data_IF_003809933670
#
_entry.id   IF_003809933670
#
_cell.length_a   1.000
_cell.length_b   1.000
_cell.length_c   1.000
_cell.angle_alpha   90.00
_cell.angle_beta   90.00
_cell.angle_gamma   90.00
#
_symmetry.space_group_name_H-M   'P 1'
#
loop_
_entity.id
_entity.type
_entity.pdbx_description
1 polymer ?
#
# COMPACT_ATOMS: atom_id res chain seq x y z
N UNK A 1 -26.03 4.02 -2.33
CA UNK A 1 -24.86 4.43 -1.26
C UNK A 1 -23.69 4.32 -2.51
N UNK A 2 -23.15 5.66 -2.79
CA UNK A 2 -22.59 5.36 -4.04
C UNK A 2 -20.88 5.66 -2.52
N UNK A 3 -20.05 4.92 -3.09
CA UNK A 3 -18.57 4.52 -2.67
C UNK A 3 -17.91 4.15 -3.18
N UNK A 4 -16.58 4.64 -3.61
CA UNK A 4 -15.66 3.66 -4.60
C UNK A 4 -14.50 3.20 -4.02
N UNK A 5 -13.77 2.42 -4.37
CA UNK A 5 -12.66 1.91 -3.88
C UNK A 5 -11.55 2.51 -4.87
N UNK A 6 -10.06 2.70 -4.65
CA UNK A 6 -9.34 2.58 -5.55
C UNK A 6 -8.42 1.20 -5.08
N UNK A 7 -8.15 0.73 -5.86
CA UNK A 7 -7.32 -0.82 -5.70
C UNK A 7 -5.84 0.39 -6.30
N UNK A 8 -4.93 0.07 -5.18
CA UNK A 8 -3.33 0.21 -5.80
C UNK A 8 -2.42 -1.02 -4.86
N UNK A 9 -1.41 -1.72 -5.72
CA UNK A 9 -0.25 -2.30 -4.27
C UNK A 9 0.10 -1.30 -3.88
N UNK A 10 1.17 -1.96 -3.08
CA UNK A 10 1.89 -0.99 -2.55
C UNK A 10 3.29 -0.63 -2.83
N UNK A 11 3.75 -0.15 -4.27
CA UNK A 11 4.35 0.35 -5.04
C UNK A 11 4.35 1.73 -5.29
N UNK A 12 5.58 2.51 -5.38
CA UNK A 12 5.58 4.43 -5.55
C UNK A 12 4.72 4.73 -6.81
N UNK A 13 5.05 3.56 -7.81
CA UNK A 13 4.06 4.42 -9.07
C UNK A 13 3.17 3.57 -9.11
N UNK A 14 2.59 2.49 -8.23
CA UNK A 14 0.89 2.76 -8.19
C UNK A 14 0.06 3.80 -7.73
N UNK A 15 1.03 4.31 -6.36
CA UNK A 15 0.48 4.81 -5.67
C UNK A 15 0.15 6.47 -6.27
N UNK A 16 1.18 6.98 -7.33
CA UNK A 16 1.26 7.80 -8.24
C UNK A 16 -0.22 7.85 -9.35
N UNK A 17 0.12 6.53 -9.47
CA UNK A 17 -1.40 6.51 -10.67
C UNK A 17 -2.43 6.55 -9.90
N UNK A 18 -2.37 5.82 -8.81
CA UNK A 18 -3.71 6.24 -7.62
C UNK A 18 -4.17 7.71 -7.44
N UNK A 19 -3.36 8.33 -6.82
CA UNK A 19 -3.54 9.98 -6.33
C UNK A 19 -4.03 10.31 -7.64
N UNK A 20 -3.15 10.27 -9.39
CA UNK A 20 -3.96 10.83 -10.44
C UNK A 20 -5.11 10.39 -10.84
N UNK A 21 -5.37 8.92 -10.68
CA UNK A 21 -6.98 8.69 -10.62
C UNK A 21 -8.10 9.50 -9.84
N UNK A 22 -7.96 9.84 -8.35
CA UNK A 22 -7.86 10.01 -7.40
C UNK A 22 -8.52 12.00 -8.18
N UNK A 23 -7.84 12.06 -8.89
CA UNK A 23 -8.85 13.71 -9.12
C UNK A 23 -9.45 14.08 -9.86
N UNK A 24 -10.05 12.45 -10.44
CA UNK A 24 -11.56 12.33 -11.19
C UNK A 24 -12.64 12.68 -9.83
N UNK A 25 -11.90 12.47 -9.02
CA UNK A 25 -13.13 12.51 -7.77
C UNK A 25 -13.28 13.65 -6.95
N UNK A 26 -12.41 14.94 -7.53
CA UNK A 26 -12.40 16.58 -6.73
C UNK A 26 -13.73 16.89 -7.11
N UNK A 27 -14.36 16.88 -5.86
CA UNK A 27 -15.93 17.80 -5.98
C UNK A 27 -16.45 17.00 -5.75
N UNK A 28 -16.65 15.26 -6.14
CA UNK A 28 -17.88 14.11 -6.23
C UNK A 28 -17.55 13.63 -4.40
N UNK A 29 -16.13 13.31 -3.83
CA UNK A 29 -15.92 12.35 -2.99
C UNK A 29 -16.12 13.46 -1.49
N UNK A 30 -16.39 12.97 -0.96
CA UNK A 30 -16.74 13.80 0.32
C UNK A 30 -15.29 13.71 1.16
N UNK A 31 -14.49 12.67 0.97
CA UNK A 31 -13.61 12.17 1.63
C UNK A 31 -12.40 11.26 0.99
N UNK A 32 -11.67 10.95 1.62
CA UNK A 32 -10.35 9.78 1.25
C UNK A 32 -10.39 8.35 2.82
N UNK A 33 -10.50 7.56 2.54
CA UNK A 33 -10.16 6.94 3.14
C UNK A 33 -9.02 5.50 3.08
N UNK A 34 -7.63 6.15 4.25
CA UNK A 34 -6.10 5.53 3.90
C UNK A 34 -6.09 4.48 4.65
N UNK A 35 -5.43 3.37 4.17
CA UNK A 35 -5.24 1.87 4.80
C UNK A 35 -3.96 2.39 5.74
N UNK A 36 -3.51 3.15 6.21
CA UNK A 36 -2.77 3.81 7.25
C UNK A 36 -3.14 3.34 9.09
N UNK A 37 -1.97 3.44 9.49
CA UNK A 37 -2.73 3.07 11.17
C UNK A 37 -3.11 4.34 11.37
N UNK A 38 -4.61 3.97 12.26
CA UNK A 38 -5.35 5.23 12.68
C UNK A 38 -5.10 5.80 13.72
N UNK A 39 -3.75 5.64 14.59
CA UNK A 39 -3.20 6.65 14.97
C UNK A 39 -2.02 7.42 14.88
N UNK A 40 -2.18 7.59 13.28
CA UNK A 40 -1.81 8.84 12.64
C UNK A 40 -2.09 9.41 11.73
N UNK A 41 -3.41 8.96 11.92
CA UNK A 41 -5.00 9.85 11.18
C UNK A 41 -4.37 11.38 11.39
N UNK A 42 -4.73 12.21 12.75
CA UNK A 42 -4.12 13.71 12.46
C UNK A 42 -2.99 14.31 12.06
N UNK A 43 -1.58 13.53 12.10
CA UNK A 43 -0.44 13.77 11.21
C UNK A 43 -0.51 13.50 10.14
N UNK A 44 -1.55 12.30 9.64
CA UNK A 44 -1.75 12.60 7.95
C UNK A 44 -2.25 13.56 7.50
N UNK A 45 -3.25 13.86 8.00
CA UNK A 45 -4.49 15.39 7.89
C UNK A 45 -3.77 16.51 8.10
N UNK A 46 -3.06 16.25 9.19
CA UNK A 46 -2.07 17.91 9.41
C UNK A 46 -1.45 18.36 7.69
N UNK A 47 -0.56 16.98 7.35
CA UNK A 47 0.01 17.14 6.36
C UNK A 47 -0.28 17.60 5.26
N UNK A 48 -1.75 16.42 4.80
CA UNK A 48 -2.49 17.04 3.53
C UNK A 48 -3.54 18.52 3.45
N UNK A 49 -3.78 19.17 4.86
CA UNK A 49 -4.35 20.35 4.88
C UNK A 49 -2.82 21.52 4.89
N UNK A 50 -1.88 21.02 4.71
CA UNK A 50 -0.69 21.91 5.12
C UNK A 50 -0.44 22.48 6.04
N UNK A 51 -0.80 22.39 7.33
CA UNK A 51 -0.64 22.67 8.53
C UNK A 51 1.00 22.49 8.88
N UNK A 52 1.66 20.77 8.66
CA UNK A 52 3.26 20.58 8.60
C UNK A 52 3.59 20.23 7.26
N UNK A 53 4.59 20.49 7.73
CA UNK A 53 5.90 19.44 6.05
C UNK A 53 5.77 18.28 6.15
N UNK A 54 6.50 17.89 5.14
CA UNK A 54 6.92 16.39 4.69
C UNK A 54 7.47 16.04 5.74
N UNK A 55 8.73 16.63 6.70
CA UNK A 55 9.85 16.41 7.22
C UNK A 55 8.86 16.09 8.52
N UNK A 56 8.45 16.97 9.23
CA UNK A 56 7.34 17.09 10.17
C UNK A 56 6.55 15.48 10.43
N UNK A 57 5.89 14.93 9.35
CA UNK A 57 4.81 14.34 9.32
C UNK A 57 5.52 13.00 9.47
N UNK A 58 7.06 13.15 9.15
CA UNK A 58 8.00 11.73 8.87
C UNK A 58 8.36 11.51 10.33
N UNK A 59 8.40 12.44 10.88
CA UNK A 59 9.12 13.01 12.49
C UNK A 59 7.75 12.22 13.69
N UNK A 60 6.79 13.00 13.63
CA UNK A 60 5.65 12.29 14.30
C UNK A 60 5.04 10.88 13.62
N UNK A 61 4.80 10.45 13.11
CA UNK A 61 5.34 9.22 11.79
C UNK A 61 5.51 8.21 13.20
N UNK A 62 7.06 8.66 13.00
CA UNK A 62 8.27 7.82 13.90
C UNK A 62 7.97 7.78 14.42
N UNK A 63 7.83 8.85 16.10
CA UNK A 63 7.46 8.63 17.41
C UNK A 63 6.28 8.27 17.54
N UNK A 64 5.18 8.50 16.81
CA UNK A 64 3.64 6.76 16.71
C UNK A 64 4.51 5.72 16.91
N UNK A 65 5.68 5.03 17.12
CA UNK A 65 5.73 3.79 16.76
C UNK A 65 6.05 3.30 15.39
N UNK A 66 5.96 3.93 14.33
CA UNK A 66 6.01 3.01 13.12
C UNK A 66 7.76 3.13 12.80
N UNK A 67 7.87 1.82 13.09
CA UNK A 67 9.31 1.23 12.92
C UNK A 67 9.70 1.68 11.07
N UNK A 68 8.78 1.24 10.18
CA UNK A 68 9.19 1.17 8.98
C UNK A 68 8.66 2.69 7.71
N UNK A 69 9.10 3.98 8.62
CA UNK A 69 9.13 5.54 8.27
C UNK A 69 9.49 5.23 7.01
N UNK A 70 11.04 4.75 6.42
CA UNK A 70 11.54 5.37 5.29
C UNK A 70 10.59 4.64 3.95
N UNK A 71 10.05 3.13 4.30
CA UNK A 71 10.04 2.50 3.13
C UNK A 71 8.52 2.80 2.92
N UNK A 72 7.45 3.45 3.82
CA UNK A 72 6.33 4.00 3.98
C UNK A 72 5.94 5.53 3.32
N UNK A 73 7.08 6.54 3.68
CA UNK A 73 7.43 7.35 2.96
C UNK A 73 7.91 7.48 1.42
N UNK A 74 8.69 6.08 1.05
CA UNK A 74 8.98 6.43 -0.16
C UNK A 74 7.53 6.05 -0.88
N UNK A 75 6.97 5.21 -0.20
CA UNK A 75 5.93 4.61 -1.54
C UNK A 75 4.43 5.34 -1.34
N UNK A 76 4.16 6.06 -0.13
CA UNK A 76 3.30 6.75 -0.09
C UNK A 76 3.08 8.40 -0.42
N UNK A 77 4.64 9.03 -0.41
CA UNK A 77 4.90 10.37 -0.77
C UNK A 77 3.78 10.54 -1.76
N UNK A 78 3.65 10.14 -2.83
CA UNK A 78 3.14 11.05 -4.24
C UNK A 78 1.96 11.01 -3.95
N UNK A 79 1.20 10.11 -3.14
CA UNK A 79 -0.27 10.01 -3.50
C UNK A 79 -0.31 10.79 -1.93
N UNK A 80 0.16 10.96 -0.89
CA UNK A 80 -0.14 12.10 0.21
C UNK A 80 0.32 13.63 -0.44
N UNK A 81 1.38 13.95 -1.58
CA UNK A 81 1.58 14.70 -2.41
C UNK A 81 0.33 15.41 -3.06
N UNK A 82 0.04 14.47 -3.72
CA UNK A 82 -1.34 14.41 -4.48
C UNK A 82 -2.54 14.93 -3.68
N UNK A 83 -3.03 14.51 -2.40
CA UNK A 83 -4.07 14.94 -1.60
C UNK A 83 -3.78 15.99 -1.54
N UNK A 84 -2.63 16.20 -0.63
CA UNK A 84 -2.32 18.10 -0.57
C UNK A 84 -2.69 18.24 -1.53
N UNK A 85 -2.41 18.81 -2.88
CA UNK A 85 -2.34 19.11 -3.90
C UNK A 85 -3.60 19.76 -4.15
N UNK A 86 -4.38 18.56 -4.15
CA UNK A 86 -5.84 18.98 -4.18
C UNK A 86 -6.29 20.01 -3.30
N UNK A 87 -6.38 19.48 -2.29
CA UNK A 87 -6.77 20.34 -1.14
C UNK A 87 -6.49 22.03 -1.23
N UNK A 88 -5.19 22.07 -1.89
CA UNK A 88 -4.63 23.77 -1.98
C UNK A 88 -5.33 24.08 -3.03
N UNK A 89 -5.75 23.29 -3.87
CA UNK A 89 -6.43 23.57 -5.32
C UNK A 89 -8.01 23.38 -4.73
N UNK A 90 -8.18 23.82 -3.45
CA UNK A 90 -9.63 23.86 -2.95
C UNK A 90 -10.88 22.46 -3.13
N UNK A 91 -10.05 21.52 -3.30
CA UNK A 91 -11.05 19.91 -3.02
C UNK A 91 -11.12 19.95 -1.80
N UNK A 92 -12.14 19.99 -1.29
CA UNK A 92 -12.77 19.85 0.11
C UNK A 92 -12.96 18.47 0.34
N UNK A 93 -11.71 17.47 0.79
CA UNK A 93 -12.16 15.93 0.96
C UNK A 93 -11.99 16.09 2.63
N UNK A 94 -12.61 15.40 3.46
CA UNK A 94 -11.98 14.47 4.93
C UNK A 94 -11.23 13.53 4.58
N UNK A 95 -9.63 13.52 5.34
CA UNK A 95 -9.11 12.34 5.54
C UNK A 95 -9.24 11.55 6.65
N UNK A 96 -8.74 9.99 6.31
CA UNK A 96 -9.35 8.97 7.31
C UNK A 96 -8.85 8.00 7.07
N UNK A 97 -8.02 7.01 8.29
CA UNK A 97 -7.37 5.86 8.09
C UNK A 97 -8.01 5.41 9.11
N UNK A 98 -7.65 3.81 8.21
CA UNK A 98 -8.71 2.82 8.35
C UNK A 98 -8.01 1.64 9.07
N UNK A 99 -6.30 1.32 9.03
CA UNK A 99 -5.61 0.79 9.61
C UNK A 99 -5.56 -0.11 10.68
N UNK A 100 -4.89 -0.77 10.85
CA UNK A 100 -4.13 -1.10 11.98
C UNK A 100 -3.00 -0.32 12.96
N UNK A 101 -3.71 0.24 13.93
CA UNK A 101 -2.46 0.70 15.31
C UNK A 101 -0.97 0.27 14.46
N UNK A 102 0.09 1.48 15.43
CA UNK A 102 1.34 0.62 15.11
C UNK A 102 1.65 -0.50 16.06
N UNK A 103 1.04 -0.66 16.93
CA UNK A 103 1.26 -1.59 17.90
C UNK A 103 0.66 -2.88 16.99
N UNK A 104 -0.34 -3.03 17.06
CA UNK A 104 -0.91 -3.83 16.10
C UNK A 104 0.00 -4.13 15.03
N UNK A 105 0.14 -3.55 14.32
CA UNK A 105 1.34 -3.67 12.67
C UNK A 105 2.26 -4.22 13.32
N UNK A 106 2.82 -3.80 14.66
CA UNK A 106 4.46 -4.51 14.70
C UNK A 106 4.15 -5.76 15.33
N UNK A 107 3.62 -6.06 15.99
CA UNK A 107 2.98 -7.25 16.39
C UNK A 107 3.00 -8.45 15.22
N UNK A 108 1.74 -8.12 14.28
CA UNK A 108 1.59 -8.87 13.40
C UNK A 108 3.15 -8.87 12.47
N UNK A 109 3.97 -7.81 12.28
CA UNK A 109 5.19 -7.99 11.97
C UNK A 109 5.93 -9.20 12.32
N UNK A 110 5.93 -9.15 13.62
CA UNK A 110 7.04 -10.35 14.54
C UNK A 110 6.68 -11.46 13.61
N UNK A 111 5.18 -11.78 14.34
CA UNK A 111 4.92 -13.09 13.46
C UNK A 111 5.02 -14.14 12.28
N UNK A 112 4.65 -12.64 11.28
CA UNK A 112 5.44 -12.88 9.61
C UNK A 112 6.86 -12.88 9.58
N UNK A 113 7.47 -12.21 10.26
CA UNK A 113 8.76 -12.45 10.26
C UNK A 113 9.33 -13.78 10.57
N UNK A 114 8.81 -14.65 11.51
CA UNK A 114 9.29 -15.63 12.34
C UNK A 114 8.81 -16.69 11.12
N UNK A 115 7.61 -16.46 10.55
CA UNK A 115 7.26 -17.46 9.27
C UNK A 115 7.81 -17.00 8.00
N UNK A 116 8.09 -16.18 7.63
CA UNK A 116 9.33 -15.94 6.71
C UNK A 116 10.53 -16.21 6.93
N UNK A 117 10.90 -16.48 7.84
CA UNK A 117 12.42 -16.63 7.87
C UNK A 117 12.40 -18.37 8.34
N UNK A 118 11.15 -18.86 9.16
CA UNK A 118 10.86 -20.60 8.89
C UNK A 118 11.17 -20.99 8.04
N UNK A 119 10.04 -20.80 6.67
CA UNK A 119 10.09 -21.37 5.34
C UNK A 119 11.27 -20.65 4.50
N UNK A 120 11.94 -19.90 4.40
CA UNK A 120 12.99 -19.56 3.72
C UNK A 120 14.35 -20.77 4.06
N UNK A 121 14.65 -20.88 6.05
CA UNK A 121 15.54 -21.91 6.37
C UNK A 121 15.71 -22.85 5.99
N UNK A 122 14.23 -23.85 6.36
CA UNK A 122 13.22 -24.97 6.52
C UNK A 122 12.99 -25.17 5.13
N UNK A 123 12.52 -24.42 4.15
CA UNK A 123 11.53 -24.93 2.97
C UNK A 123 10.20 -25.34 3.20
N UNK A 124 9.70 -25.73 4.44
CA UNK A 124 8.70 -26.40 5.48
C UNK A 124 7.53 -24.91 5.21
N UNK A 125 6.58 -25.19 5.21
CA UNK A 125 5.12 -23.98 5.13
C UNK A 125 4.62 -24.73 5.88
N UNK A 126 3.67 -23.78 7.09
CA UNK A 126 3.10 -24.22 8.11
C UNK A 126 1.53 -23.57 7.68
N UNK A 127 0.81 -23.78 6.77
CA UNK A 127 -0.16 -23.35 6.59
C UNK A 127 -1.07 -22.55 7.58
N UNK A 128 -1.15 -23.99 8.41
CA UNK A 128 -2.32 -23.56 9.90
C UNK A 128 -1.54 -22.21 10.65
N UNK A 129 -0.44 -21.63 10.73
CA UNK A 129 0.29 -20.72 11.02
C UNK A 129 0.14 -19.65 10.37
N UNK A 130 0.31 -19.43 8.97
CA UNK A 130 -0.50 -18.65 8.02
C UNK A 130 -1.23 -18.49 8.10
N UNK A 131 -2.56 -19.41 7.70
CA UNK A 131 -3.90 -18.99 8.50
C UNK A 131 -4.43 -18.29 9.28
N UNK A 132 -3.95 -18.08 10.37
CA UNK A 132 -3.81 -17.40 11.94
C UNK A 132 -3.27 -16.12 11.60
N UNK A 133 -2.40 -15.94 11.26
CA UNK A 133 -2.20 -14.70 10.92
C UNK A 133 -2.94 -13.88 9.93
N UNK A 134 -3.13 -14.46 8.55
CA UNK A 134 -3.82 -13.89 8.01
C UNK A 134 -5.64 -13.45 8.14
N UNK A 135 -5.99 -14.45 9.24
CA UNK A 135 -7.69 -14.56 9.66
C UNK A 135 -7.49 -12.86 10.17
N UNK A 136 -6.45 -12.25 10.56
CA UNK A 136 -6.69 -10.74 11.40
C UNK A 136 -6.79 -9.76 9.86
N UNK A 137 -7.75 -10.22 9.05
CA UNK A 137 -7.79 -9.26 7.89
C UNK A 137 -8.76 -8.14 8.17
N UNK A 138 -8.04 -7.05 7.66
CA UNK A 138 -8.35 -5.46 8.03
C UNK A 138 -9.74 -5.55 6.71
N UNK A 139 -10.82 -5.37 7.43
CA UNK A 139 -11.95 -5.29 6.65
C UNK A 139 -11.85 -3.98 6.12
N UNK A 140 -11.64 -3.78 4.66
CA UNK A 140 -12.05 -2.21 3.76
C UNK A 140 -13.48 -1.99 4.42
N UNK A 141 -13.39 -0.83 5.17
CA UNK A 141 -14.74 -0.22 5.39
C UNK A 141 -14.99 0.99 4.31
N UNK A 142 -16.59 0.56 4.08
CA UNK A 142 -17.23 1.45 3.14
C UNK A 142 -17.48 2.70 3.79
N UNK A 143 -17.77 3.48 3.17
CA UNK A 143 -18.39 5.02 3.82
C UNK A 143 -19.18 5.85 2.24
N UNK A 144 -20.30 6.28 2.68
CA UNK A 144 -20.71 6.81 1.33
C UNK A 144 -20.12 8.29 1.41
N UNK A 145 -20.15 8.69 0.03
CA UNK A 145 -19.26 9.91 -0.53
C UNK A 145 -17.97 9.21 -0.37
N UNK A 146 -17.28 8.80 0.04
CA UNK A 146 -15.55 7.69 0.60
C UNK A 146 -15.19 7.37 -0.73
N UNK A 147 -13.66 7.91 -1.12
CA UNK A 147 -12.87 6.99 -2.06
C UNK A 147 -11.87 6.44 -0.76
N UNK A 148 -11.72 4.88 -1.28
CA UNK A 148 -11.41 4.07 -0.50
C UNK A 148 -10.03 3.17 -0.42
N UNK A 149 -9.19 3.77 -0.64
CA UNK A 149 -7.71 3.44 -0.84
C UNK A 149 -7.55 1.29 -0.44
N UNK A 150 -7.49 0.51 -1.16
CA UNK A 150 -7.26 -0.85 -0.68
C UNK A 150 -5.60 -1.22 -1.78
N UNK A 151 -4.95 -2.19 -0.75
CA UNK A 151 -4.07 -2.90 -1.66
C UNK A 151 -4.68 -4.18 -2.30
N UNK A 152 -5.50 -4.46 -1.75
CA UNK A 152 -6.67 -5.97 -2.56
C UNK A 152 -7.64 -5.51 -2.87
N UNK A 153 -8.30 -6.16 -4.09
CA UNK A 153 -9.95 -6.28 -4.47
C UNK A 153 -10.46 -6.64 -3.37
N UNK A 154 -11.58 -5.77 -3.00
CA UNK A 154 -12.68 -6.21 -1.97
C UNK A 154 -13.46 -6.85 -2.89
N UNK A 155 -14.09 -8.12 -2.29
CA UNK A 155 -15.08 -8.78 -2.61
C UNK A 155 -16.78 -7.93 -2.40
N UNK A 156 -16.76 -6.73 -2.66
CA UNK A 156 -17.63 -6.01 -1.92
C UNK A 156 -18.52 -6.06 -3.54
N UNK A 157 -20.21 -6.30 -3.17
CA UNK A 157 -21.05 -5.95 -4.42
C UNK A 157 -21.73 -4.36 -4.15
N UNK A 158 -21.99 -3.95 -4.94
CA UNK A 158 -22.76 -2.24 -5.25
C UNK A 158 -21.74 -1.91 -4.90
N UNK A 159 -20.41 -1.62 -4.96
CA UNK A 159 -19.27 -0.54 -4.89
C UNK A 159 -18.65 -0.61 -6.28
N UNK A 160 -18.40 1.03 -6.93
CA UNK A 160 -17.59 1.17 -7.32
C UNK A 160 -15.96 0.80 -7.68
N UNK A 161 -15.44 -0.15 -8.27
CA UNK A 161 -13.92 -0.73 -7.84
C UNK A 161 -13.02 -0.13 -9.08
N UNK A 162 -12.43 0.46 -9.01
CA UNK A 162 -11.41 1.04 -9.98
C UNK A 162 -10.03 0.62 -9.84
N UNK A 163 -9.94 -0.66 -10.30
CA UNK A 163 -8.50 -0.80 -10.52
C UNK A 163 -7.55 -0.08 -11.24
N UNK A 164 -6.46 0.56 -10.39
CA UNK A 164 -5.52 1.81 -10.44
C UNK A 164 -4.34 0.91 -11.67
N UNK A 165 -4.10 -0.34 -11.42
CA UNK A 165 -3.69 -1.03 -11.06
C UNK A 165 -3.13 -2.48 -12.35
N UNK A 166 -2.77 -2.34 -13.90
CA UNK A 166 -3.46 -2.44 -14.93
C UNK A 166 -2.47 -4.41 -15.04
N UNK A 167 -1.45 -4.16 -13.71
CA UNK A 167 -0.31 -5.40 -14.10
C UNK A 167 -0.74 -6.77 -13.00
N UNK A 168 0.06 -7.73 -13.26
CA UNK A 168 0.46 -8.46 -12.38
C UNK A 168 0.52 -8.13 -10.27
N UNK A 169 -0.48 -8.66 -10.21
CA UNK A 169 -0.21 -8.22 -8.43
C UNK A 169 0.99 -8.54 -7.75
N UNK A 170 2.02 -7.72 -6.76
CA UNK A 170 3.16 -8.58 -6.48
C UNK A 170 2.92 -9.26 -5.51
N UNK A 171 3.56 -10.09 -5.02
CA UNK A 171 3.52 -11.78 -3.95
C UNK A 171 2.99 -10.93 -2.99
N UNK A 172 3.30 -9.66 -2.04
CA UNK A 172 2.88 -9.24 -0.94
C UNK A 172 1.61 -8.71 -0.91
N UNK A 173 0.73 -8.53 -2.08
CA UNK A 173 -0.92 -8.30 -1.95
C UNK A 173 -1.37 -9.75 -2.74
N UNK A 174 -0.56 -10.67 -3.21
CA UNK A 174 -1.33 -11.83 -3.89
C UNK A 174 -1.80 -12.58 -2.63
N UNK A 175 -0.71 -12.70 -1.55
CA UNK A 175 -1.10 -13.45 -0.39
C UNK A 175 -2.16 -13.59 0.65
N UNK A 176 -3.44 -14.18 0.45
CA UNK A 176 -4.31 -13.49 1.39
C UNK A 176 -5.12 -14.98 1.72
N UNK A 177 -6.40 -15.10 2.45
CA UNK A 177 -6.62 -16.21 2.97
C UNK A 177 -7.24 -17.02 2.20
N UNK A 178 -7.85 -16.61 1.14
CA UNK A 178 -8.40 -17.32 -0.28
C UNK A 178 -7.32 -17.87 -1.03
N UNK A 179 -6.23 -17.28 -1.43
CA UNK A 179 -4.79 -17.75 -2.04
C UNK A 179 -4.09 -18.36 -1.55
N UNK A 180 -4.33 -18.69 0.21
CA UNK A 180 -3.29 -19.34 0.68
C UNK A 180 -3.08 -20.65 0.41
N UNK A 181 -1.93 -21.07 -0.01
CA UNK A 181 -1.55 -22.35 -0.15
C UNK A 181 0.05 -22.59 -0.06
N UNK A 182 1.03 -24.06 -0.53
CA UNK A 182 2.00 -23.67 -0.11
C UNK A 182 3.02 -23.04 -1.22
N UNK A 183 2.60 -23.01 -2.53
CA UNK A 183 2.72 -21.99 -3.55
C UNK A 183 3.06 -20.70 -3.19
N UNK A 184 1.91 -19.92 -2.69
CA UNK A 184 1.79 -18.73 -2.74
C UNK A 184 2.26 -17.92 -1.63
N UNK A 185 2.53 -19.00 -0.47
CA UNK A 185 3.61 -18.36 0.62
C UNK A 185 5.05 -18.85 0.13
N UNK A 186 5.87 -19.47 -0.32
CA UNK A 186 6.75 -19.84 -1.20
C UNK A 186 7.48 -18.70 -1.61
N UNK A 187 5.89 -18.64 -3.13
CA UNK A 187 6.41 -17.11 -4.02
C UNK A 187 6.48 -15.63 -3.20
N UNK A 188 5.82 -15.75 -1.80
CA UNK A 188 6.22 -14.80 -1.40
C UNK A 188 7.23 -14.34 -0.83
N UNK A 189 8.03 -15.78 0.16
CA UNK A 189 8.84 -16.03 0.77
C UNK A 189 10.09 -15.75 -0.42
N UNK A 190 10.05 -16.07 -1.24
CA UNK A 190 11.05 -15.99 -2.31
C UNK A 190 10.96 -14.26 -3.32
N UNK A 191 9.72 -13.99 -3.22
CA UNK A 191 9.95 -12.09 -3.35
C UNK A 191 10.26 -11.60 -2.64
N UNK A 192 10.74 -11.81 -1.21
CA UNK A 192 10.61 -10.86 -0.08
C UNK A 192 12.48 -11.19 -0.49
N UNK A 193 13.02 -12.25 -0.33
CA UNK A 193 14.44 -12.51 -0.59
C UNK A 193 15.08 -12.31 -1.41
N UNK A 194 14.40 -12.62 -2.49
CA UNK A 194 15.17 -12.52 -4.02
C UNK A 194 15.09 -11.73 -4.56
N UNK A 195 14.20 -10.49 -4.46
CA UNK A 195 13.62 -9.18 -5.14
C UNK A 195 13.81 -8.12 -3.70
N UNK A 196 12.67 -7.90 -3.32
CA UNK A 196 13.05 -6.90 -2.42
C UNK A 196 13.92 -6.74 -1.54
N UNK A 197 14.50 -8.12 -1.05
CA UNK A 197 16.04 -7.42 -0.28
C UNK A 197 17.12 -7.22 -1.19
N UNK A 198 17.41 -7.68 -1.89
CA UNK A 198 18.34 -7.18 -2.95
C UNK A 198 18.28 -5.77 -4.27
N UNK A 199 16.73 -5.26 -3.99
CA UNK A 199 16.88 -3.93 -4.61
C UNK A 199 16.85 -2.74 -3.85
N UNK A 200 17.08 -1.42 -4.47
CA UNK A 200 16.84 -0.56 -3.79
C UNK A 200 15.45 0.17 -3.16
N UNK A 201 14.63 -0.40 -3.86
CA UNK A 201 13.52 -0.39 -3.60
C UNK A 201 12.39 -1.42 -3.93
N UNK A 202 10.97 -1.11 -3.41
CA UNK A 202 9.99 -1.98 -3.87
C UNK A 202 9.47 -2.26 -5.39
N UNK A 203 9.77 -0.96 -6.01
CA UNK A 203 9.26 -0.77 -7.70
C UNK A 203 10.18 -1.16 -8.40
N UNK A 204 11.46 -1.17 -8.10
CA UNK A 204 12.86 -1.85 -8.68
C UNK A 204 12.40 -3.51 -8.62
N UNK A 205 12.51 -3.98 -7.18
CA UNK A 205 12.42 -4.90 -6.74
C UNK A 205 11.01 -5.50 -7.68
N UNK A 206 9.66 -4.96 -7.93
CA UNK A 206 8.49 -5.39 -8.51
C UNK A 206 9.23 -5.96 -10.22
N UNK A 207 9.83 -5.18 -10.98
CA UNK A 207 9.88 -4.73 -11.83
C UNK A 207 11.39 -5.85 -12.50
N UNK A 208 12.30 -6.37 -11.96
CA UNK A 208 12.90 -7.15 -11.78
C UNK A 208 11.89 -8.32 -11.80
N UNK A 209 11.06 -8.94 -10.63
CA UNK A 209 10.28 -10.03 -10.65
C UNK A 209 9.51 -10.68 -11.92
N UNK A 210 8.75 -9.18 -12.68
CA UNK A 210 8.25 -8.97 -13.73
C UNK A 210 8.86 -9.45 -15.51
N UNK A 211 10.02 -9.05 -15.28
CA UNK A 211 11.01 -9.73 -16.42
C UNK A 211 10.84 -10.82 -16.37
N UNK A 212 11.64 -11.25 -15.01
CA UNK A 212 11.80 -12.90 -14.86
C UNK A 212 10.69 -13.98 -14.79
N UNK A 213 9.11 -13.32 -14.98
CA UNK A 213 8.15 -13.66 -15.48
C UNK A 213 7.91 -13.80 -16.78
N UNK A 214 8.99 -13.50 -17.17
CA UNK A 214 8.59 -13.09 -18.31
C UNK A 214 7.79 -12.03 -19.26
N UNK A 215 7.14 -11.62 -18.52
CA UNK A 215 6.03 -10.31 -18.55
C UNK A 215 6.34 -9.27 -19.40
N UNK A 216 5.95 -9.01 -20.36
CA UNK A 216 6.64 -7.03 -21.14
C UNK A 216 6.33 -6.34 -20.32
N UNK A 217 7.10 -5.47 -19.54
CA UNK A 217 6.73 -4.52 -18.76
C UNK A 217 6.87 -3.63 -20.01
N UNK A 218 5.71 -2.77 -19.58
CA UNK A 218 5.58 -1.43 -20.67
C UNK A 218 6.93 -0.24 -20.30
N UNK A 219 7.54 0.18 -21.41
CA UNK A 219 8.60 0.76 -21.79
C UNK A 219 7.85 2.67 -20.62
N UNK A 220 6.79 2.87 -21.03
CA UNK A 220 6.13 3.92 -20.00
C UNK A 220 6.34 3.51 -18.42
N UNK A 221 5.84 2.73 -18.58
CA UNK A 221 6.14 1.90 -16.88
C UNK A 221 7.37 2.24 -16.15
N UNK A 222 8.67 1.68 -17.16
CA UNK A 222 10.24 1.65 -16.52
C UNK A 222 10.38 3.38 -16.16
N UNK A 223 9.78 4.00 -17.53
CA UNK A 223 10.91 5.58 -17.49
C UNK A 223 9.71 6.17 -16.17
N UNK A 224 8.15 5.77 -16.05
CA UNK A 224 7.60 6.62 -15.13
C UNK A 224 8.66 5.86 -13.44
N UNK A 225 8.73 4.50 -13.52
CA UNK A 225 10.10 4.31 -12.23
C UNK A 225 10.86 4.94 -11.78
N UNK A 226 11.67 5.41 -13.17
CA UNK A 226 13.17 5.89 -13.14
C UNK A 226 12.36 7.26 -12.37
N UNK A 227 11.90 8.19 -13.14
CA UNK A 227 11.14 9.26 -12.78
C UNK A 227 10.88 9.86 -11.38
N UNK A 228 10.13 8.75 -10.38
CA UNK A 228 9.88 8.83 -9.40
C UNK A 228 11.18 8.48 -8.65
N UNK A 229 12.04 7.74 -8.95
CA UNK A 229 13.19 7.64 -8.02
C UNK A 229 14.07 8.88 -8.35
N UNK A 230 14.29 9.71 -9.56
CA UNK A 230 14.67 10.56 -9.75
C UNK A 230 14.25 12.06 -8.47
N UNK A 231 13.17 11.99 -8.42
CA UNK A 231 12.36 13.32 -7.38
C UNK A 231 13.15 12.87 -5.74
N UNK A 232 13.61 12.11 -5.57
CA UNK A 232 14.18 11.75 -3.90
C UNK A 232 15.73 12.41 -3.85
N UNK A 233 15.94 13.12 -4.94
CA UNK A 233 17.75 13.19 -5.12
C UNK A 233 17.24 14.94 -4.84
#
# INVERSE_FOLDING_TARGET
MIAWVLVAPRLRIARFLAGTALSGFAGKSRGVLLPYPRDIEEHVRDFVYGIIEWRRLLEKVKRAGMSYVRSWAWIEEPLLGKLRLLHELGAGFDVRCYGPSTMELFQLTGEILKLVFRVRVTGKVDLESWRRILKTEIKIPLREGYVTFSSVQPKIHGVEVIDVWKYPIPPTEKLSLETLSQDTVKNYVSYMFDYIIESKNVDEAYLKWLNDKGMEVPENLKKLAKLLVLKDI
#
